data_IF_490355897554
#
_entry.id   IF_490355897554
#
_cell.length_a   1.000
_cell.length_b   1.000
_cell.length_c   1.000
_cell.angle_alpha   90.00
_cell.angle_beta   90.00
_cell.angle_gamma   90.00
#
_symmetry.space_group_name_H-M   'P 1'
#
loop_
_entity.id
_entity.type
_entity.pdbx_description
1 polymer ?
#
# COMPACT_ATOMS: atom_id res chain seq x y z
N UNK A 1 42.94 4.47 29.01
CA UNK A 1 41.85 4.23 27.65
C UNK A 1 40.51 4.19 27.70
N UNK A 2 40.44 3.58 29.08
CA UNK A 2 38.38 3.72 28.85
C UNK A 2 37.74 4.95 29.09
N UNK A 3 38.11 5.83 29.29
CA UNK A 3 37.92 7.36 29.80
C UNK A 3 37.61 8.24 28.25
N UNK A 4 38.06 7.85 27.01
CA UNK A 4 37.97 8.91 25.99
C UNK A 4 36.91 7.99 25.09
N UNK A 5 36.70 6.41 25.23
CA UNK A 5 35.40 5.79 25.18
C UNK A 5 34.23 5.97 25.15
N UNK A 6 33.81 6.78 26.57
CA UNK A 6 32.57 7.41 27.27
C UNK A 6 32.44 8.71 26.07
N UNK A 7 33.49 9.79 25.35
CA UNK A 7 32.99 10.85 25.28
C UNK A 7 32.77 10.59 23.68
N UNK A 8 32.83 9.85 23.62
CA UNK A 8 32.23 9.74 21.70
C UNK A 8 30.93 9.24 21.63
N UNK A 9 30.59 8.64 22.43
CA UNK A 9 29.17 7.72 22.71
C UNK A 9 27.91 9.12 22.78
N UNK A 10 29.08 10.39 23.73
CA UNK A 10 27.50 11.05 23.39
C UNK A 10 27.13 12.51 22.63
N UNK A 11 28.65 12.04 21.59
CA UNK A 11 28.61 13.12 20.72
C UNK A 11 27.82 12.86 19.28
N UNK A 12 27.00 11.57 19.26
CA UNK A 12 26.52 10.99 17.87
C UNK A 12 24.97 10.95 18.38
N UNK A 13 24.80 11.37 19.92
CA UNK A 13 23.01 11.63 19.77
C UNK A 13 22.43 12.64 19.37
N UNK A 14 23.35 13.57 18.81
CA UNK A 14 22.81 15.39 18.38
C UNK A 14 22.18 15.45 17.25
N UNK A 15 21.70 14.56 16.43
CA UNK A 15 21.42 14.79 14.82
C UNK A 15 20.56 14.16 14.46
N UNK A 16 19.33 13.99 15.65
CA UNK A 16 17.91 13.68 14.90
C UNK A 16 17.35 14.97 15.10
N UNK A 17 17.48 15.58 13.70
CA UNK A 17 16.22 16.42 13.40
C UNK A 17 15.11 15.92 13.62
N UNK A 18 14.03 16.28 14.15
CA UNK A 18 12.69 16.18 14.09
C UNK A 18 12.18 16.31 13.02
N UNK A 19 11.76 15.75 12.09
CA UNK A 19 11.07 15.60 10.86
C UNK A 19 10.00 16.28 11.43
N UNK A 20 9.84 17.53 10.77
CA UNK A 20 8.24 18.46 10.79
C UNK A 20 7.20 17.73 9.61
N UNK A 21 5.93 17.31 10.33
CA UNK A 21 5.20 16.80 9.02
C UNK A 21 4.55 18.21 8.43
N UNK A 22 4.79 18.32 6.87
CA UNK A 22 4.39 19.34 5.58
C UNK A 22 2.81 18.41 5.40
N UNK A 23 2.19 19.62 5.23
CA UNK A 23 1.18 19.29 4.30
C UNK A 23 1.00 19.61 3.16
N UNK A 24 1.10 18.43 2.10
CA UNK A 24 0.92 18.70 0.96
C UNK A 24 -0.45 18.77 0.43
N UNK A 25 -0.42 19.72 -0.43
CA UNK A 25 -1.59 20.52 -1.26
C UNK A 25 -1.90 20.29 -2.87
N UNK A 26 -2.41 19.16 -3.62
CA UNK A 26 -2.17 18.96 -4.87
C UNK A 26 -3.31 19.34 -5.50
N UNK A 27 -3.68 19.99 -6.59
CA UNK A 27 -4.62 19.93 -7.79
C UNK A 27 -5.50 18.56 -8.12
N UNK A 28 -6.10 18.91 -8.63
CA UNK A 28 -6.74 17.77 -9.33
C UNK A 28 -7.01 17.61 -10.90
N UNK A 29 -7.64 17.16 -11.91
CA UNK A 29 -8.05 17.59 -12.88
C UNK A 29 -9.68 17.96 -13.18
N UNK A 30 -10.41 17.40 -12.15
CA UNK A 30 -11.88 17.12 -11.63
C UNK A 30 -12.41 16.53 -10.31
N UNK A 31 -12.98 16.38 -10.14
CA UNK A 31 -13.90 16.02 -8.66
C UNK A 31 -14.09 14.87 -8.74
N UNK A 32 -13.70 13.20 -8.47
CA UNK A 32 -14.06 11.87 -7.97
C UNK A 32 -15.84 12.13 -7.99
N UNK A 33 -16.38 11.46 -8.60
CA UNK A 33 -18.06 10.75 -9.12
C UNK A 33 -18.30 10.13 -7.67
N UNK A 34 -17.44 9.43 -7.49
CA UNK A 34 -17.87 8.14 -6.35
C UNK A 34 -16.57 7.71 -5.20
N UNK A 35 -16.68 7.16 -4.24
CA UNK A 35 -15.65 6.70 -3.62
C UNK A 35 -15.57 5.27 -3.70
N UNK A 36 -16.47 4.97 -4.19
CA UNK A 36 -16.84 3.11 -4.57
C UNK A 36 -15.79 2.73 -5.68
N UNK A 37 -14.94 2.02 -5.52
CA UNK A 37 -14.01 1.67 -6.22
C UNK A 37 -14.50 1.05 -7.54
N UNK A 38 -15.43 -0.10 -7.45
CA UNK A 38 -16.43 -0.36 -8.89
C UNK A 38 -17.27 0.46 -9.34
N UNK A 39 -17.82 1.18 -9.23
CA UNK A 39 -18.69 2.37 -9.75
C UNK A 39 -18.30 2.88 -10.93
N UNK A 40 -16.56 4.05 -11.05
CA UNK A 40 -16.89 4.26 -12.19
C UNK A 40 -15.23 3.75 -12.89
N UNK A 41 -14.69 4.59 -13.95
CA UNK A 41 -13.79 4.09 -14.69
C UNK A 41 -13.30 4.93 -15.33
N UNK A 42 -12.82 6.06 -14.37
CA UNK A 42 -12.42 7.41 -14.97
C UNK A 42 -10.97 7.56 -13.97
N UNK A 43 -10.00 8.55 -14.69
CA UNK A 43 -8.96 9.09 -13.89
C UNK A 43 -8.96 9.72 -12.55
N UNK A 44 -9.74 11.09 -12.71
CA UNK A 44 -9.68 11.55 -11.63
C UNK A 44 -10.52 10.49 -10.30
N UNK A 45 -11.21 9.95 -10.35
CA UNK A 45 -12.07 8.93 -9.30
C UNK A 45 -10.99 7.76 -8.91
N UNK A 46 -10.40 7.16 -9.82
CA UNK A 46 -9.15 6.35 -9.64
C UNK A 46 -7.96 7.30 -8.70
N UNK A 47 -7.55 8.27 -9.29
CA UNK A 47 -6.54 9.01 -8.30
C UNK A 47 -7.11 9.60 -7.02
N UNK A 48 -8.02 9.16 -6.62
CA UNK A 48 -8.68 9.28 -5.25
C UNK A 48 -8.31 8.17 -4.33
N UNK A 49 -9.15 7.29 -5.16
CA UNK A 49 -9.36 5.99 -4.62
C UNK A 49 -8.01 5.27 -4.42
N UNK A 50 -6.82 5.47 -4.56
CA UNK A 50 -5.37 4.71 -5.12
C UNK A 50 -4.99 5.73 -3.13
N UNK A 51 -5.77 6.88 -2.75
CA UNK A 51 -5.38 7.44 -1.54
C UNK A 51 -6.03 6.61 -0.32
N UNK A 52 -7.31 5.91 -0.41
CA UNK A 52 -7.81 5.43 0.83
C UNK A 52 -7.89 3.36 0.58
N UNK A 53 -7.88 3.18 -1.25
CA UNK A 53 -7.36 1.36 -1.07
C UNK A 53 -6.13 0.86 -1.68
N UNK A 54 -5.83 -0.11 -0.96
CA UNK A 54 -4.76 -0.50 -1.29
C UNK A 54 -5.08 -2.13 -2.54
N UNK A 55 -4.60 -2.01 -3.58
CA UNK A 55 -4.83 -3.38 -3.92
C UNK A 55 -3.49 -4.26 -3.78
N UNK A 56 -3.83 -5.69 -4.17
CA UNK A 56 -2.74 -7.12 -4.72
C UNK A 56 -1.32 -6.23 -4.90
N UNK A 57 -1.80 -5.70 -5.81
CA UNK A 57 -0.43 -5.46 -6.55
C UNK A 57 -0.31 -4.04 -7.27
N UNK A 58 0.57 -3.37 -7.51
CA UNK A 58 0.71 -2.33 -8.19
C UNK A 58 1.77 -1.94 -8.93
N UNK A 59 1.98 -0.61 -9.61
CA UNK A 59 2.86 -0.58 -10.92
C UNK A 59 3.73 0.68 -10.08
N UNK A 60 4.96 0.65 -10.34
CA UNK A 60 5.91 1.56 -10.27
C UNK A 60 5.99 2.62 -11.00
N UNK A 61 6.72 3.60 -10.89
CA UNK A 61 6.88 4.75 -11.85
C UNK A 61 7.23 4.19 -13.37
N UNK A 62 8.02 2.85 -13.21
CA UNK A 62 8.79 2.42 -14.89
C UNK A 62 7.72 1.50 -14.80
N UNK A 63 6.40 1.27 -14.71
CA UNK A 63 5.32 0.67 -15.27
C UNK A 63 5.41 -1.21 -14.48
N UNK A 64 6.58 -1.69 -13.71
CA UNK A 64 6.35 -2.76 -13.30
C UNK A 64 5.82 -3.07 -12.49
N UNK A 65 5.45 -4.50 -12.51
CA UNK A 65 4.27 -4.83 -11.82
C UNK A 65 4.87 -5.40 -10.45
N UNK A 66 4.52 -4.50 -8.98
CA UNK A 66 5.36 -4.56 -7.56
C UNK A 66 4.45 -5.01 -6.38
N UNK A 67 4.83 -5.37 -5.30
CA UNK A 67 3.98 -6.14 -4.16
C UNK A 67 2.90 -4.93 -3.43
N UNK A 68 1.98 -5.23 -3.42
CA UNK A 68 1.49 -4.39 -2.06
C UNK A 68 0.50 -5.22 -1.23
N UNK A 69 -0.96 -5.15 -1.47
CA UNK A 69 -0.83 -6.47 -0.11
C UNK A 69 -1.24 -7.57 -0.37
N UNK A 70 -0.63 -8.10 -1.59
CA UNK A 70 -0.18 -9.33 -1.92
C UNK A 70 1.61 -8.94 -1.74
N UNK A 71 2.64 -10.30 -0.96
CA UNK A 71 3.81 -9.95 -1.27
C UNK A 71 4.43 -11.30 -1.71
N UNK A 72 4.12 -12.08 -2.35
CA UNK A 72 4.64 -12.86 -3.28
C UNK A 72 3.43 -13.39 -4.41
N UNK A 73 3.72 -13.90 -5.73
CA UNK A 73 2.77 -14.17 -6.47
C UNK A 73 2.96 -14.77 -7.58
N UNK A 74 2.64 -16.16 -7.99
CA UNK A 74 3.24 -17.26 -9.06
C UNK A 74 1.98 -17.83 -9.73
N UNK A 75 1.75 -18.33 -10.94
CA UNK A 75 0.99 -19.31 -11.24
C UNK A 75 1.33 -20.46 -10.86
N UNK A 76 0.23 -21.76 -10.38
CA UNK A 76 0.22 -22.79 -9.54
C UNK A 76 0.89 -23.76 -10.92
N UNK A 77 1.79 -24.25 -10.48
CA UNK A 77 2.63 -25.22 -10.77
C UNK A 77 2.06 -26.24 -11.72
N UNK A 78 1.68 -26.51 -13.03
CA UNK A 78 1.13 -27.86 -14.03
C UNK A 78 -0.24 -26.29 -14.39
N UNK A 79 -0.58 -25.67 -13.76
CA UNK A 79 -2.00 -25.15 -14.31
C UNK A 79 -1.17 -23.87 -14.83
N UNK A 80 -1.15 -22.82 -15.65
CA UNK A 80 -1.54 -21.41 -15.93
C UNK A 80 -2.12 -20.12 -15.96
N UNK A 81 -3.51 -20.94 -15.35
CA UNK A 81 -4.70 -20.06 -15.48
C UNK A 81 -4.82 -20.02 -14.19
N UNK A 82 -4.55 -20.89 -13.07
CA UNK A 82 -4.61 -20.32 -11.55
C UNK A 82 -3.37 -19.67 -11.22
N UNK A 83 -3.64 -18.67 -10.10
CA UNK A 83 -2.59 -17.41 -9.73
C UNK A 83 -2.56 -18.04 -7.83
N UNK A 84 -2.01 -18.48 -7.72
CA UNK A 84 -1.75 -17.99 -5.86
C UNK A 84 -0.69 -16.79 -5.37
N UNK A 85 -1.24 -15.99 -4.08
CA UNK A 85 -1.12 -14.99 -4.01
C UNK A 85 -0.81 -15.26 -2.31
N UNK A 86 0.39 -14.58 -2.11
CA UNK A 86 0.27 -15.05 -0.50
C UNK A 86 0.33 -13.16 -0.10
N UNK A 87 -0.85 -13.34 0.50
CA UNK A 87 -1.02 -11.79 1.50
C UNK A 87 0.02 -11.25 2.43
N UNK A 88 0.15 -9.99 2.53
CA UNK A 88 0.52 -9.45 3.74
C UNK A 88 -0.03 -9.31 5.01
N UNK A 89 0.74 -10.06 6.28
CA UNK A 89 0.40 -10.33 7.45
C UNK A 89 -0.19 -9.04 8.19
N UNK A 90 -0.70 -8.69 9.09
CA UNK A 90 -1.00 -8.16 9.85
C UNK A 90 -1.62 -6.78 9.68
N UNK A 91 -2.43 -6.52 8.62
CA UNK A 91 -2.80 -5.56 7.83
C UNK A 91 -4.01 -5.37 8.13
N UNK A 92 -4.67 -4.11 8.94
CA UNK A 92 -5.94 -4.00 9.29
C UNK A 92 -6.59 -3.01 8.48
N UNK A 93 -7.86 -3.23 8.16
CA UNK A 93 -8.28 -2.21 8.12
C UNK A 93 -8.60 -0.48 8.75
N UNK A 94 -8.89 0.90 8.35
CA UNK A 94 -9.26 1.65 9.04
C UNK A 94 -10.49 1.26 10.63
N UNK A 95 -11.11 1.01 10.13
CA UNK A 95 -12.03 0.47 11.54
C UNK A 95 -11.44 -0.84 12.80
N UNK A 96 -10.22 -1.24 12.24
CA UNK A 96 -9.44 -2.21 13.02
C UNK A 96 -9.94 -3.81 12.58
N UNK A 97 -10.76 -3.99 11.73
CA UNK A 97 -11.19 -5.29 11.48
C UNK A 97 -9.52 -5.55 10.76
N UNK A 98 -9.05 -7.52 10.72
CA UNK A 98 -8.38 -7.96 9.88
C UNK A 98 -8.44 -7.77 8.47
N UNK A 99 -7.23 -7.55 7.56
CA UNK A 99 -7.54 -8.23 6.45
C UNK A 99 -6.95 -9.58 5.94
N UNK A 100 -7.81 -10.12 5.22
CA UNK A 100 -7.61 -11.49 4.68
C UNK A 100 -7.65 -12.00 3.16
N UNK A 101 -8.09 -13.41 2.96
CA UNK A 101 -8.26 -13.67 1.34
C UNK A 101 -9.83 -13.84 1.66
N UNK A 102 -10.61 -13.46 2.23
CA UNK A 102 -12.01 -13.36 2.49
C UNK A 102 -12.81 -12.37 1.96
N UNK A 103 -11.59 -11.07 2.63
CA UNK A 103 -11.97 -9.66 1.75
C UNK A 103 -11.92 -9.39 0.48
N UNK A 104 -10.56 -10.09 -0.16
CA UNK A 104 -10.30 -9.82 -1.41
C UNK A 104 -11.29 -10.77 -2.23
N UNK A 105 -11.91 -12.15 -1.99
CA UNK A 105 -13.05 -12.54 -2.74
C UNK A 105 -13.59 -11.72 -2.69
N UNK A 106 -14.33 -11.41 -1.87
CA UNK A 106 -15.75 -10.29 -1.33
C UNK A 106 -15.45 -9.25 -2.77
N UNK A 107 -14.59 -8.95 -2.82
CA UNK A 107 -14.28 -7.64 -3.72
C UNK A 107 -14.29 -7.74 -5.11
N UNK A 108 -13.75 -9.05 -5.36
CA UNK A 108 -13.56 -9.44 -6.87
C UNK A 108 -14.74 -10.46 -7.41
N UNK A 109 -15.62 -10.64 -6.40
CA UNK A 109 -17.38 -11.22 -6.92
C UNK A 109 -17.85 -10.21 -6.93
N UNK A 110 -17.99 -8.90 -6.24
CA UNK A 110 -18.58 -7.65 -5.93
C UNK A 110 -18.10 -6.56 -7.60
N UNK A 111 -16.85 -6.94 -7.81
CA UNK A 111 -16.77 -6.24 -9.02
C UNK A 111 -17.03 -7.13 -10.33
N UNK A 112 -16.94 -8.55 -10.06
CA UNK A 112 -18.02 -9.31 -11.37
C UNK A 112 -19.56 -8.95 -11.98
N UNK A 113 -20.67 -8.55 -10.04
CA UNK A 113 -21.57 -8.42 -10.45
C UNK A 113 -22.23 -7.33 -11.03
#
# INVERSE_FOLDING_TARGET
MLRFVLLTATALSLTVTAASAETIRWARAGDSLTLDPHSQNEGPTHALAHQIYDPLLQRDMSGAIIPALATDWATLPGNPNVWRFKLREGVTFHDGAAFDSEDVVFSLNRAKA
#
